data_IF_072694835024
#
_entry.id   IF_072694835024
#
_cell.length_a   1.000
_cell.length_b   1.000
_cell.length_c   1.000
_cell.angle_alpha   90.00
_cell.angle_beta   90.00
_cell.angle_gamma   90.00
#
_symmetry.space_group_name_H-M   'P 1'
#
loop_
_entity.id
_entity.type
_entity.pdbx_description
1 polymer ?
#
# COMPACT_ATOMS: atom_id res chain seq x y z
N UNK A 1 -32.70 -43.06 26.09
CA UNK A 1 -32.72 -40.86 25.42
C UNK A 1 -30.97 -41.43 25.53
N UNK A 2 -30.74 -41.41 24.15
CA UNK A 2 -29.66 -41.32 23.88
C UNK A 2 -29.23 -41.18 22.43
N UNK A 3 -28.70 -39.45 21.78
CA UNK A 3 -28.42 -39.63 20.42
C UNK A 3 -27.40 -38.90 20.61
N UNK A 4 -26.25 -39.38 21.84
CA UNK A 4 -24.81 -38.44 21.10
C UNK A 4 -24.06 -39.39 20.02
N UNK A 5 -24.35 -39.28 18.76
CA UNK A 5 -23.93 -40.24 17.56
C UNK A 5 -24.05 -38.66 16.21
N UNK A 6 -23.59 -37.84 16.59
CA UNK A 6 -23.75 -36.39 15.70
C UNK A 6 -22.21 -36.51 15.76
N UNK A 7 -21.88 -36.45 14.41
CA UNK A 7 -20.29 -36.87 13.66
C UNK A 7 -19.44 -37.20 14.21
N UNK A 8 -18.86 -38.61 13.41
CA UNK A 8 -17.74 -39.09 13.53
C UNK A 8 -17.39 -39.15 12.09
N UNK A 9 -16.83 -38.34 11.56
CA UNK A 9 -16.68 -38.09 10.26
C UNK A 9 -15.27 -39.56 9.83
N UNK A 10 -15.56 -40.59 8.44
CA UNK A 10 -14.77 -41.67 8.24
C UNK A 10 -13.77 -40.58 7.66
N UNK A 11 -12.50 -41.78 7.58
CA UNK A 11 -11.26 -40.86 6.90
C UNK A 11 -11.67 -40.53 5.93
N UNK A 12 -12.82 -40.54 4.82
CA UNK A 12 -12.71 -40.74 3.65
C UNK A 12 -13.84 -39.02 3.21
N UNK A 13 -14.69 -39.19 4.44
CA UNK A 13 -14.91 -37.71 4.32
C UNK A 13 -14.40 -36.72 5.08
N UNK A 14 -13.44 -36.87 5.68
CA UNK A 14 -12.67 -36.08 6.27
C UNK A 14 -11.38 -35.37 5.33
N UNK A 15 -11.26 -36.40 4.36
CA UNK A 15 -10.35 -35.95 3.28
C UNK A 15 -11.05 -35.54 2.40
N UNK A 16 -12.49 -35.61 1.78
CA UNK A 16 -12.90 -34.84 1.14
C UNK A 16 -13.49 -33.71 1.32
N UNK A 17 -13.33 -33.28 2.75
CA UNK A 17 -13.07 -31.85 3.74
C UNK A 17 -12.17 -31.24 3.49
N UNK A 18 -11.17 -31.79 3.46
CA UNK A 18 -9.58 -31.35 3.64
C UNK A 18 -9.65 -30.39 1.91
N UNK A 19 -9.87 -31.56 0.89
CA UNK A 19 -9.50 -31.35 -0.25
C UNK A 19 -10.59 -30.04 -0.50
N UNK A 20 -11.71 -29.93 -0.23
CA UNK A 20 -12.65 -29.08 -0.53
C UNK A 20 -12.31 -27.67 -0.21
N UNK A 21 -11.60 -27.94 1.01
CA UNK A 21 -11.11 -26.63 1.49
C UNK A 21 -9.24 -26.22 1.03
N UNK A 22 -9.03 -26.79 0.76
CA UNK A 22 -7.89 -26.19 -0.05
C UNK A 22 -8.01 -26.18 -1.78
N UNK A 23 -9.10 -26.69 -2.39
CA UNK A 23 -9.77 -26.38 -3.42
C UNK A 23 -10.15 -25.24 -3.49
N UNK A 24 -11.21 -24.65 -2.50
CA UNK A 24 -11.23 -23.24 -2.00
C UNK A 24 -10.90 -22.33 -1.65
N UNK A 25 -9.24 -22.86 -0.81
CA UNK A 25 -8.41 -21.56 -0.93
C UNK A 25 -8.01 -21.72 -2.09
N UNK A 26 -7.21 -22.87 -2.87
CA UNK A 26 -6.91 -22.18 -3.99
C UNK A 26 -8.06 -21.41 -5.03
N UNK A 27 -8.83 -21.68 -5.37
CA UNK A 27 -10.04 -20.93 -6.29
C UNK A 27 -9.85 -19.58 -5.53
N UNK A 28 -9.80 -19.16 -4.45
CA UNK A 28 -9.97 -17.74 -3.86
C UNK A 28 -8.84 -17.31 -3.71
N UNK A 29 -7.91 -17.54 -4.06
CA UNK A 29 -6.44 -17.20 -3.87
C UNK A 29 -6.07 -16.89 -5.08
N UNK A 30 -6.56 -16.98 -6.52
CA UNK A 30 -6.20 -16.66 -7.74
C UNK A 30 -7.18 -14.89 -7.49
N UNK A 31 -6.47 -14.26 -6.85
CA UNK A 31 -6.75 -12.74 -6.98
C UNK A 31 -6.62 -12.69 -8.73
N UNK A 32 -7.70 -11.93 -9.00
CA UNK A 32 -8.35 -11.65 -10.10
C UNK A 32 -6.72 -11.19 -11.28
N UNK A 33 -6.96 -12.21 -12.36
CA UNK A 33 -5.98 -12.22 -13.18
C UNK A 33 -6.10 -10.66 -13.88
N UNK A 34 -5.21 -9.41 -14.02
CA UNK A 34 -6.09 -8.40 -14.01
C UNK A 34 -5.74 -8.59 -16.06
N UNK A 35 -6.88 -8.18 -16.35
CA UNK A 35 -7.02 -8.16 -17.98
C UNK A 35 -5.93 -8.28 -18.59
N UNK A 36 -5.99 -9.44 -19.59
CA UNK A 36 -4.44 -9.85 -20.55
C UNK A 36 -3.60 -8.94 -21.26
N UNK A 37 -4.40 -7.66 -21.69
CA UNK A 37 -4.27 -6.42 -22.12
C UNK A 37 -5.52 -5.09 -21.81
N UNK A 38 -4.38 -4.08 -21.72
CA UNK A 38 -5.62 -2.78 -21.30
C UNK A 38 -4.87 -2.06 -20.50
N UNK A 39 -5.75 -1.30 -19.60
CA UNK A 39 -6.07 -0.63 -18.41
C UNK A 39 -7.04 -1.01 -17.73
N UNK A 40 -6.28 -1.16 -16.09
CA UNK A 40 -7.15 -1.72 -15.34
C UNK A 40 -6.61 -0.69 -13.79
N UNK A 41 -8.57 -0.61 -13.21
CA UNK A 41 -8.05 -0.05 -12.26
C UNK A 41 -7.73 -0.62 -11.26
N UNK A 42 -6.53 -0.29 -10.54
CA UNK A 42 -5.99 -0.41 -9.41
C UNK A 42 -6.89 -0.25 -8.13
N UNK A 43 -7.10 -1.30 -6.70
CA UNK A 43 -7.64 -0.62 -5.82
C UNK A 43 -6.55 -0.14 -4.68
N UNK A 44 -7.31 1.09 -4.68
CA UNK A 44 -6.66 2.39 -3.78
C UNK A 44 -7.63 2.15 -1.86
N UNK A 45 -5.93 2.65 -1.05
CA UNK A 45 -7.02 2.84 -0.03
C UNK A 45 -8.09 4.06 -0.11
N UNK A 46 -9.06 3.86 1.27
CA UNK A 46 -9.63 5.80 1.18
C UNK A 46 -8.58 6.79 1.70
N UNK A 47 -8.75 7.18 0.75
CA UNK A 47 -7.72 8.60 0.47
C UNK A 47 -8.08 9.91 0.81
N UNK A 48 -9.42 9.52 1.42
CA UNK A 48 -10.22 10.82 1.40
C UNK A 48 -10.38 12.01 0.18
N UNK A 49 -10.51 11.12 -0.29
CA UNK A 49 -10.38 12.35 -2.08
C UNK A 49 -9.51 13.17 -2.37
N UNK A 50 -7.60 12.43 -1.55
CA UNK A 50 -6.91 13.33 -2.55
C UNK A 50 -6.53 12.27 -3.14
N UNK A 51 -6.10 13.39 -4.48
CA UNK A 51 -5.13 13.01 -5.47
C UNK A 51 -4.01 12.47 -5.36
N UNK A 52 -3.46 11.21 -6.22
CA UNK A 52 -2.12 10.84 -6.15
C UNK A 52 -0.87 12.28 -6.76
N UNK A 53 0.15 12.39 -6.30
CA UNK A 53 0.98 13.38 -7.23
C UNK A 53 2.08 13.05 -7.52
N UNK A 54 2.62 11.69 -6.79
CA UNK A 54 3.96 10.91 -7.85
C UNK A 54 3.39 9.59 -7.04
N UNK A 55 4.29 8.25 -8.10
CA UNK A 55 3.98 7.10 -7.86
C UNK A 55 5.27 6.18 -7.91
N UNK A 56 6.02 5.12 -7.60
CA UNK A 56 7.24 5.04 -7.89
C UNK A 56 7.35 3.09 -7.72
N UNK A 57 7.39 2.70 -8.34
CA UNK A 57 8.13 0.89 -8.39
C UNK A 57 9.44 0.90 -7.94
N UNK A 58 10.06 0.08 -7.05
CA UNK A 58 11.52 0.40 -7.20
C UNK A 58 11.73 -1.27 -7.51
N UNK A 59 10.69 -2.37 -8.02
CA UNK A 59 10.84 -3.26 -8.69
C UNK A 59 9.68 -3.74 -9.45
N UNK A 60 9.47 -5.08 -9.77
CA UNK A 60 7.49 -5.20 -10.40
C UNK A 60 6.64 -5.74 -9.26
N UNK A 61 7.01 -5.44 -8.26
CA UNK A 61 6.07 -5.54 -7.07
C UNK A 61 6.01 -5.31 -6.00
N UNK A 62 7.13 -4.14 -5.36
CA UNK A 62 7.20 -2.55 -4.84
C UNK A 62 6.75 -1.90 -5.51
N UNK A 63 6.09 -0.87 -4.49
CA UNK A 63 5.67 0.27 -5.18
C UNK A 63 5.27 1.68 -3.83
N UNK A 64 5.31 2.75 -3.87
CA UNK A 64 5.21 3.91 -3.54
C UNK A 64 4.40 4.64 -3.94
N UNK A 65 3.80 5.45 -3.55
CA UNK A 65 3.28 6.22 -3.49
C UNK A 65 2.62 7.52 -2.96
N UNK A 66 2.17 8.53 -3.31
CA UNK A 66 2.45 9.70 -2.19
C UNK A 66 0.90 10.63 -2.83
N UNK A 67 0.37 10.77 -1.84
CA UNK A 67 -0.94 12.31 -2.15
C UNK A 67 -0.41 13.48 -2.05
N UNK A 68 -1.02 14.74 -2.79
CA UNK A 68 -0.43 15.61 -2.45
C UNK A 68 -1.94 16.71 -2.88
N UNK A 69 -1.80 17.58 -1.51
CA UNK A 69 -2.85 18.49 -2.15
C UNK A 69 -2.43 19.90 -2.75
N UNK A 70 -2.62 20.68 -3.76
CA UNK A 70 -2.19 21.94 -4.10
C UNK A 70 -2.70 23.73 -3.75
N UNK A 71 -3.91 22.64 -2.31
CA UNK A 71 -4.37 24.06 -2.07
C UNK A 71 -3.94 24.26 -0.59
N UNK A 72 -3.18 23.33 0.35
CA UNK A 72 -2.01 23.57 1.21
C UNK A 72 -3.87 23.06 2.53
N UNK A 73 -2.73 22.75 3.66
CA UNK A 73 -3.50 22.63 4.97
C UNK A 73 -4.64 21.61 5.09
N UNK A 74 -4.01 20.65 4.65
CA UNK A 74 -4.70 18.99 4.85
C UNK A 74 -3.22 17.69 4.99
N UNK A 75 -4.59 16.44 5.46
CA UNK A 75 -3.83 14.94 5.57
C UNK A 75 -3.27 14.99 4.62
N UNK A 76 -1.90 14.30 4.18
CA UNK A 76 -1.83 13.63 2.45
C UNK A 76 -0.96 12.32 3.22
N UNK A 77 -1.13 11.34 2.41
CA UNK A 77 -0.81 9.65 2.66
C UNK A 77 0.37 9.56 1.47
N UNK A 78 1.65 9.02 2.72
CA UNK A 78 2.51 8.13 2.12
C UNK A 78 1.64 6.21 1.52
N UNK A 79 1.68 5.91 0.69
CA UNK A 79 1.13 4.52 0.52
C UNK A 79 1.95 3.48 -0.34
N UNK A 80 1.99 2.18 -0.26
CA UNK A 80 3.10 1.21 -0.40
C UNK A 80 2.06 -0.07 -0.90
N UNK A 81 2.51 -0.54 -1.85
CA UNK A 81 1.74 -1.68 -2.13
C UNK A 81 3.31 -2.80 -2.50
N UNK A 82 2.96 -3.95 -2.39
CA UNK A 82 4.33 -5.30 -2.31
C UNK A 82 3.77 -5.97 -3.26
N UNK A 83 2.45 -6.27 -4.33
CA UNK A 83 1.80 -7.12 -5.24
C UNK A 83 1.67 -6.09 -6.61
N UNK A 84 2.66 -5.46 -7.29
CA UNK A 84 2.66 -5.01 -8.48
C UNK A 84 1.33 -3.78 -8.84
N UNK A 85 0.54 -3.47 -7.43
CA UNK A 85 -0.30 -2.48 -7.19
C UNK A 85 -1.69 -3.14 -7.25
N UNK A 86 -1.87 -4.24 -7.21
CA UNK A 86 -2.92 -4.75 -7.01
C UNK A 86 -3.60 -4.01 -5.74
N UNK A 87 -3.17 -4.09 -4.56
CA UNK A 87 -3.41 -3.44 -3.52
C UNK A 87 -2.35 -2.43 -2.99
N UNK A 88 -3.00 -1.60 -2.12
CA UNK A 88 -2.16 -0.05 -1.99
C UNK A 88 -2.38 -0.13 -0.33
N UNK A 89 -1.78 0.50 0.50
CA UNK A 89 -1.95 0.23 2.05
C UNK A 89 -1.05 1.92 1.98
N UNK A 90 -2.31 2.42 3.22
CA UNK A 90 -1.75 3.80 4.14
C UNK A 90 -0.44 3.52 4.50
N UNK A 91 0.64 3.87 4.64
CA UNK A 91 1.75 3.59 5.50
C UNK A 91 2.38 4.69 6.18
N UNK A 92 1.79 6.02 6.07
CA UNK A 92 2.05 7.21 6.52
C UNK A 92 1.05 8.05 6.69
N UNK A 93 0.78 9.26 7.07
CA UNK A 93 -0.19 10.48 7.08
C UNK A 93 0.63 11.89 7.04
N UNK A 94 0.58 12.39 6.65
CA UNK A 94 1.15 13.90 7.20
C UNK A 94 0.40 15.15 6.84
N UNK A 95 0.66 16.04 7.57
CA UNK A 95 -0.05 17.10 7.62
C UNK A 95 0.50 18.34 6.61
N UNK A 96 0.95 18.00 5.45
CA UNK A 96 1.64 18.89 4.68
C UNK A 96 1.65 18.23 2.99
N UNK A 97 1.57 19.13 2.28
CA UNK A 97 1.56 18.84 0.97
C UNK A 97 2.94 17.75 0.67
N UNK A 98 3.11 17.02 -0.19
CA UNK A 98 3.48 15.94 -0.83
C UNK A 98 3.82 16.52 -2.14
N UNK A 99 5.27 16.23 -2.92
CA UNK A 99 5.20 16.86 -4.22
C UNK A 99 5.97 15.62 -4.97
N UNK A 100 7.11 14.87 -4.42
CA UNK A 100 7.71 13.66 -5.25
C UNK A 100 8.25 12.42 -3.87
N UNK A 101 8.17 11.41 -4.44
CA UNK A 101 8.63 10.39 -3.71
C UNK A 101 9.94 9.65 -4.61
N UNK A 102 10.94 9.19 -4.00
CA UNK A 102 11.86 8.75 -4.34
C UNK A 102 12.50 7.28 -3.74
N UNK A 103 12.41 6.26 -3.52
CA UNK A 103 13.41 4.89 -3.25
C UNK A 103 14.86 5.14 -4.00
N UNK A 104 15.33 4.16 -3.21
CA UNK A 104 16.58 4.02 -4.16
C UNK A 104 16.73 2.39 -3.66
N UNK A 105 15.91 2.10 -2.26
CA UNK A 105 15.73 0.56 -2.02
C UNK A 105 14.20 0.33 -1.54
N UNK A 106 14.00 -0.92 -0.80
CA UNK A 106 12.80 -1.28 -0.15
C UNK A 106 12.56 -0.98 1.34
N UNK A 107 13.78 0.22 1.70
CA UNK A 107 14.00 0.29 3.03
C UNK A 107 13.78 1.86 3.39
N UNK A 108 15.11 2.74 2.45
CA UNK A 108 15.60 3.97 1.93
C UNK A 108 14.63 4.56 0.96
N UNK A 109 14.14 5.95 1.33
CA UNK A 109 13.49 6.61 0.54
C UNK A 109 13.10 8.20 1.13
N UNK A 110 12.81 9.05 0.16
CA UNK A 110 12.94 10.53 0.49
C UNK A 110 11.73 10.45 0.00
N UNK A 111 10.88 11.60 0.99
CA UNK A 111 9.84 12.48 0.36
C UNK A 111 9.87 13.97 0.44
N UNK A 112 9.46 14.65 -0.38
CA UNK A 112 9.96 16.15 -0.35
C UNK A 112 8.37 16.35 -0.69
N UNK A 113 7.86 18.36 -0.61
CA UNK A 113 6.81 18.67 -0.33
C UNK A 113 6.92 20.24 0.35
N UNK A 114 5.97 20.79 0.32
CA UNK A 114 5.44 22.01 1.47
C UNK A 114 4.35 22.87 1.03
N UNK A 115 4.15 23.72 1.56
CA UNK A 115 3.39 24.58 1.51
C UNK A 115 3.67 25.76 -0.16
N UNK A 116 2.74 25.94 -0.92
CA UNK A 116 2.97 26.57 -1.73
C UNK A 116 3.43 28.31 -1.45
N UNK A 117 4.80 28.35 -1.97
CA UNK A 117 5.44 29.86 -1.57
C UNK A 117 6.06 29.98 0.20
N UNK A 118 5.90 28.72 0.73
CA UNK A 118 6.03 29.19 2.23
C UNK A 118 7.55 28.27 2.77
N UNK A 119 7.93 27.37 2.26
CA UNK A 119 8.98 26.58 2.60
C UNK A 119 8.62 25.18 1.69
N UNK A 120 9.37 24.18 1.20
CA UNK A 120 9.82 23.21 1.28
C UNK A 120 10.20 22.06 2.41
N UNK A 121 10.39 20.79 2.18
CA UNK A 121 11.06 20.19 2.85
C UNK A 121 11.67 18.88 2.50
N UNK A 122 12.53 18.60 3.49
CA UNK A 122 12.99 16.89 2.67
C UNK A 122 12.78 16.06 3.53
N UNK A 123 12.33 14.68 3.49
CA UNK A 123 12.73 13.72 4.89
C UNK A 123 12.71 12.59 4.19
N UNK A 124 13.28 11.92 5.21
CA UNK A 124 13.91 10.93 4.43
C UNK A 124 13.45 9.01 5.71
N UNK A 125 13.33 7.95 4.75
CA UNK A 125 13.23 6.89 5.27
C UNK A 125 14.08 6.13 5.86
N UNK A 126 14.76 5.20 6.73
CA UNK A 126 15.66 4.05 6.53
C UNK A 126 14.36 2.77 6.83
N UNK A 127 13.18 2.68 6.99
CA UNK A 127 12.13 1.66 7.46
C UNK A 127 10.74 1.16 6.31
N UNK A 128 11.70 2.14 5.37
CA UNK A 128 10.37 1.49 3.83
C UNK A 128 9.13 2.03 4.11
N UNK A 129 9.74 3.71 4.82
CA UNK A 129 8.24 4.66 4.74
C UNK A 129 7.43 4.46 6.02
N UNK A 130 7.68 3.49 7.04
CA UNK A 130 6.80 3.86 8.22
C UNK A 130 7.62 4.68 9.24
N UNK A 131 8.36 5.19 9.28
CA UNK A 131 9.18 6.46 9.97
C UNK A 131 9.95 6.98 8.66
N UNK A 132 9.61 9.15 8.88
CA UNK A 132 10.49 9.62 8.32
C UNK A 132 11.12 11.12 9.20
N UNK A 133 12.05 10.88 9.27
CA UNK A 133 13.10 11.86 9.63
C UNK A 133 13.59 13.20 9.07
N UNK A 134 12.87 14.24 8.76
CA UNK A 134 13.32 15.82 8.47
C UNK A 134 14.73 15.46 8.51
N UNK A 135 14.98 15.98 7.07
CA UNK A 135 16.72 16.22 6.39
C UNK A 135 17.02 18.21 6.34
N UNK A 136 17.67 18.55 7.41
CA UNK A 136 17.78 19.91 7.79
C UNK A 136 18.68 20.19 6.26
N UNK A 137 17.82 20.87 5.37
CA UNK A 137 18.50 21.80 4.40
C UNK A 137 19.75 23.18 4.50
N UNK A 138 20.92 23.26 4.22
CA UNK A 138 21.53 24.29 4.71
C UNK A 138 20.95 25.47 4.52
N UNK A 139 19.74 25.64 3.59
CA UNK A 139 19.46 27.03 3.59
C UNK A 139 17.95 27.36 3.58
N UNK A 140 17.47 26.29 4.42
CA UNK A 140 16.05 26.15 5.33
C UNK A 140 15.18 26.59 4.54
N UNK A 141 14.33 26.52 3.53
CA UNK A 141 13.64 26.36 2.28
C UNK A 141 12.28 27.33 2.69
N UNK A 142 12.66 28.37 1.59
CA UNK A 142 12.07 29.73 2.02
C UNK A 142 10.47 29.34 1.28
#
# INVERSE_FOLDING_TARGET
>A
MNFKKIFNPDKLSTILLYTSIITFIIAFNFSENPPVSGWYQQFMPNLNNRPLSDVQFIDSLVGYGITGDHTGGDTNYVIKTTNGGDNWFIINSVYIDLSKVKFINSYTGFVCGGPNGTGGFLTKTTNGGMNWFVLNTPFGVR
#
